data_IF_722307423807
#
_entry.id   IF_722307423807
#
_cell.length_a   1.000
_cell.length_b   1.000
_cell.length_c   1.000
_cell.angle_alpha   90.00
_cell.angle_beta   90.00
_cell.angle_gamma   90.00
#
_symmetry.space_group_name_H-M   'P 1'
#
loop_
_entity.id
_entity.type
_entity.pdbx_description
1 polymer ?
#
# COMPACT_ATOMS: atom_id res chain seq x y z
N UNK A 1 19.47 22.41 -9.08
CA UNK A 1 18.04 22.47 -8.73
C UNK A 1 17.79 22.85 -7.49
N UNK A 2 18.52 22.95 -6.67
CA UNK A 2 18.48 23.41 -5.03
C UNK A 2 17.45 25.22 -5.13
N UNK A 3 18.21 26.09 -6.16
CA UNK A 3 18.04 27.52 -6.70
C UNK A 3 17.47 27.51 -6.92
N UNK A 4 16.67 26.60 -7.81
CA UNK A 4 15.21 26.87 -8.87
C UNK A 4 13.88 26.52 -7.57
N UNK A 5 13.85 25.39 -6.72
CA UNK A 5 12.95 25.42 -5.67
C UNK A 5 12.80 26.61 -4.62
N UNK A 6 13.61 27.23 -4.48
CA UNK A 6 13.97 28.60 -3.33
C UNK A 6 13.12 29.89 -4.28
N UNK A 7 12.85 29.38 -5.14
CA UNK A 7 12.70 30.80 -6.22
C UNK A 7 11.46 30.62 -6.85
N UNK A 8 10.78 29.53 -6.71
CA UNK A 8 9.65 28.55 -6.91
C UNK A 8 8.82 29.05 -5.91
N UNK A 9 9.18 28.52 -4.67
CA UNK A 9 9.13 28.93 -2.88
C UNK A 9 8.30 30.37 -2.81
N UNK A 10 9.54 31.20 -2.92
CA UNK A 10 9.23 32.60 -2.77
C UNK A 10 8.31 33.42 -4.11
N UNK A 11 8.03 32.57 -5.65
CA UNK A 11 7.20 33.00 -6.40
C UNK A 11 5.71 32.59 -5.34
N UNK A 12 5.80 31.68 -4.92
CA UNK A 12 4.24 30.93 -4.61
C UNK A 12 3.60 32.30 -3.01
N UNK A 13 5.00 32.16 -2.75
CA UNK A 13 4.57 32.28 -1.23
C UNK A 13 4.05 34.45 -1.78
N UNK A 14 4.94 35.29 -2.44
CA UNK A 14 4.17 36.08 -2.70
C UNK A 14 3.04 36.82 -3.71
N UNK A 15 2.48 35.59 -4.04
CA UNK A 15 1.23 35.34 -5.22
C UNK A 15 0.11 34.88 -4.09
N UNK A 16 0.09 33.91 -3.35
CA UNK A 16 -0.88 33.79 -2.21
C UNK A 16 -1.04 35.07 -1.39
N UNK A 17 0.33 35.75 -0.80
CA UNK A 17 0.43 36.80 -0.15
C UNK A 17 -0.85 37.86 -0.82
N UNK A 18 0.23 38.39 -2.11
CA UNK A 18 -0.49 39.61 -2.56
C UNK A 18 -2.30 38.51 -3.13
N UNK A 19 -2.73 38.05 -2.86
CA UNK A 19 -3.79 37.06 -3.75
C UNK A 19 -5.17 36.97 -2.08
N UNK A 20 -4.04 36.94 -1.13
CA UNK A 20 -5.33 36.35 -0.17
C UNK A 20 -4.93 37.57 1.22
N UNK A 21 -3.65 37.97 1.60
CA UNK A 21 -3.68 38.80 2.67
C UNK A 21 -4.35 40.60 2.11
N UNK A 22 -4.89 41.33 3.21
CA UNK A 22 -5.32 42.53 3.13
C UNK A 22 -5.89 42.87 1.58
N UNK A 23 -6.48 42.10 0.74
CA UNK A 23 -7.29 42.17 -0.17
C UNK A 23 -8.94 42.33 0.05
N UNK A 24 -8.75 43.84 -0.09
CA UNK A 24 -10.43 44.29 0.26
C UNK A 24 -11.30 43.37 -0.68
N UNK A 25 -10.99 42.76 -1.99
CA UNK A 25 -11.91 41.75 -2.75
C UNK A 25 -12.12 41.16 -2.29
N UNK A 26 -11.66 40.47 -1.72
CA UNK A 26 -11.75 39.02 -1.34
C UNK A 26 -12.50 38.32 -0.40
N UNK A 27 -13.74 38.28 -0.43
CA UNK A 27 -14.99 37.82 0.03
C UNK A 27 -14.67 36.25 1.02
N UNK A 28 -13.41 35.21 0.14
CA UNK A 28 -13.60 34.02 0.39
C UNK A 28 -12.32 33.35 -0.61
N UNK A 29 -11.23 32.16 0.41
CA UNK A 29 -10.10 31.93 -0.37
C UNK A 29 -10.05 30.49 0.33
N UNK A 30 -10.09 29.36 -1.06
CA UNK A 30 -10.01 28.15 -0.82
C UNK A 30 -8.67 27.80 -1.54
N UNK A 31 -7.99 26.63 -0.73
CA UNK A 31 -6.48 26.47 -0.93
C UNK A 31 -6.69 24.50 -0.96
N UNK A 32 -6.74 24.10 -1.84
CA UNK A 32 -6.46 22.74 -1.66
C UNK A 32 -4.97 21.83 -2.70
N UNK A 33 -4.72 20.79 -1.36
CA UNK A 33 -3.69 20.45 -2.16
C UNK A 33 -3.37 18.80 -1.74
N UNK A 34 -2.57 18.01 -2.13
CA UNK A 34 -2.31 16.66 -1.76
C UNK A 34 -1.40 16.51 -0.12
N UNK A 35 -0.72 17.58 0.09
CA UNK A 35 0.35 17.59 0.93
C UNK A 35 -0.06 19.29 1.85
N UNK A 36 0.32 19.45 2.80
CA UNK A 36 0.14 20.47 3.63
C UNK A 36 1.71 21.56 3.24
N UNK A 37 1.63 22.07 2.35
CA UNK A 37 2.76 23.09 2.06
C UNK A 37 3.37 24.14 3.25
N UNK A 38 2.73 24.49 4.08
CA UNK A 38 2.32 24.68 5.14
C UNK A 38 4.06 25.87 6.06
N UNK A 39 5.01 24.24 5.76
CA UNK A 39 6.19 24.30 6.23
C UNK A 39 7.03 24.80 6.02
N UNK A 40 6.99 24.92 4.38
CA UNK A 40 7.92 25.65 3.38
C UNK A 40 7.42 27.15 3.05
N UNK A 41 7.03 27.65 4.66
CA UNK A 41 6.62 29.24 4.41
C UNK A 41 6.37 30.03 3.97
N UNK A 42 5.43 28.96 2.61
CA UNK A 42 4.49 29.75 2.04
C UNK A 42 3.51 30.39 2.04
N UNK A 43 2.97 30.19 3.48
CA UNK A 43 1.35 31.01 4.30
C UNK A 43 2.17 31.74 5.28
N UNK A 44 3.99 31.89 5.49
CA UNK A 44 4.07 32.77 6.60
C UNK A 44 3.55 34.10 6.65
N UNK A 45 2.69 34.73 5.50
CA UNK A 45 2.57 35.76 5.69
C UNK A 45 0.64 35.81 5.37
N UNK A 46 0.28 34.64 5.90
CA UNK A 46 -1.24 34.76 6.28
C UNK A 46 -1.79 34.66 7.99
N UNK A 47 -2.39 35.03 8.15
CA UNK A 47 -2.75 35.05 9.69
C UNK A 47 -3.66 34.24 9.89
N UNK A 48 -4.48 34.06 9.15
CA UNK A 48 -6.43 33.33 9.30
C UNK A 48 -7.09 32.32 8.58
N UNK A 49 -5.76 31.52 8.16
CA UNK A 49 -5.72 30.34 7.71
C UNK A 49 -6.45 28.70 8.82
N UNK A 50 -7.85 28.63 8.42
CA UNK A 50 -8.07 27.43 9.22
C UNK A 50 -7.68 26.05 8.25
N UNK A 51 -6.75 25.46 8.40
CA UNK A 51 -6.10 24.27 7.86
C UNK A 51 -7.17 23.08 8.48
N UNK A 52 -7.42 22.20 7.35
CA UNK A 52 -8.29 21.13 7.35
C UNK A 52 -7.74 20.02 7.16
N UNK A 53 -7.12 18.55 7.59
CA UNK A 53 -6.84 17.38 6.80
C UNK A 53 -7.26 16.33 7.17
N UNK A 54 -7.23 15.23 6.79
CA UNK A 54 -7.80 13.70 6.02
C UNK A 54 -8.02 13.63 7.73
N UNK A 55 -7.33 13.95 8.87
CA UNK A 55 -7.82 13.08 10.02
C UNK A 55 -8.80 14.27 10.69
N UNK A 56 -9.52 15.13 10.21
CA UNK A 56 -10.40 16.47 10.02
C UNK A 56 -11.77 16.12 9.82
N UNK A 57 -12.37 15.98 11.12
CA UNK A 57 -14.35 15.93 10.68
C UNK A 57 -14.85 17.02 9.88
N UNK A 58 -14.54 18.19 9.70
CA UNK A 58 -14.52 19.26 8.87
C UNK A 58 -14.52 19.09 7.33
N UNK A 59 -15.45 19.02 6.43
CA UNK A 59 -15.19 19.09 4.99
C UNK A 59 -14.82 17.68 4.87
N UNK A 60 -14.93 17.03 5.94
CA UNK A 60 -14.40 14.96 5.12
C UNK A 60 -15.50 14.66 4.17
N UNK A 61 -17.00 14.72 3.98
CA UNK A 61 -17.44 14.31 2.81
C UNK A 61 -17.69 14.63 1.67
N UNK A 62 -16.65 15.61 1.13
CA UNK A 62 -16.68 16.40 -0.14
C UNK A 62 -15.11 16.37 -0.66
N UNK A 63 -14.50 15.34 -0.32
CA UNK A 63 -13.32 15.32 -0.90
C UNK A 63 -13.07 13.64 -1.72
N UNK A 64 -14.22 13.18 -1.73
CA UNK A 64 -14.41 11.93 -1.99
C UNK A 64 -15.83 11.40 -2.44
N UNK A 65 -16.25 10.34 -2.73
CA UNK A 65 -17.94 10.34 -2.90
C UNK A 65 -18.03 9.35 -1.68
N UNK A 66 -19.36 9.56 -1.41
CA UNK A 66 -20.00 8.42 0.04
C UNK A 66 -20.64 7.60 -0.89
N UNK A 67 -20.48 6.63 0.71
CA UNK A 67 -21.42 5.28 0.47
C UNK A 67 -22.95 5.72 -0.11
N UNK A 68 -23.59 6.84 0.14
CA UNK A 68 -24.89 6.78 -0.60
C UNK A 68 -24.76 7.09 -2.01
N UNK A 69 -23.42 8.32 -2.28
CA UNK A 69 -23.35 8.93 -3.48
C UNK A 69 -23.06 7.43 -4.54
N UNK A 70 -22.65 6.95 -3.93
CA UNK A 70 -21.82 5.17 -5.00
C UNK A 70 -23.08 4.43 -5.25
N UNK A 71 -24.11 4.34 -4.10
CA UNK A 71 -24.73 3.52 -4.45
C UNK A 71 -25.82 3.96 -5.22
N UNK A 72 -26.15 5.32 -5.05
CA UNK A 72 -26.84 6.36 -6.78
C UNK A 72 -26.55 5.78 -7.89
N UNK A 73 -24.75 6.08 -7.86
CA UNK A 73 -24.13 5.65 -9.57
C UNK A 73 -24.73 3.56 -9.48
N UNK A 74 -24.38 3.24 -8.72
CA UNK A 74 -24.23 1.74 -9.45
C UNK A 74 -26.08 1.34 -9.54
N UNK A 75 -26.76 2.07 -8.85
CA UNK A 75 -28.23 2.04 -8.83
C UNK A 75 -28.47 2.40 -10.41
N UNK A 76 -28.37 3.48 -11.01
CA UNK A 76 -28.30 4.21 -12.54
C UNK A 76 -27.67 3.30 -13.19
N UNK A 77 -26.13 2.93 -13.24
CA UNK A 77 -25.42 1.77 -13.87
C UNK A 77 -26.06 1.03 -13.74
N UNK A 78 -27.09 0.02 -12.78
CA UNK A 78 -27.38 -1.04 -13.23
C UNK A 78 -26.80 -2.12 -12.86
N UNK A 79 -25.56 -2.04 -11.67
CA UNK A 79 -24.62 -2.69 -11.08
C UNK A 79 -24.95 -2.30 -9.47
N UNK A 80 -25.83 -2.04 -9.15
CA UNK A 80 -26.54 -2.14 -7.62
C UNK A 80 -25.89 -3.35 -7.14
N UNK A 81 -26.79 -4.96 -7.70
CA UNK A 81 -25.53 -6.31 -6.89
C UNK A 81 -24.63 -6.66 -6.86
N UNK A 82 -23.64 -5.59 -7.46
CA UNK A 82 -22.27 -4.87 -7.33
C UNK A 82 -21.34 -4.72 -6.56
N UNK A 83 -22.44 -3.94 -5.64
CA UNK A 83 -21.83 -2.74 -4.42
C UNK A 83 -21.08 -3.30 -3.39
N UNK A 84 -20.92 -4.52 -3.12
CA UNK A 84 -19.92 -4.91 -2.41
C UNK A 84 -18.55 -5.65 -3.31
N UNK A 85 -18.53 -5.51 -4.14
CA UNK A 85 -17.24 -5.43 -5.26
C UNK A 85 -16.69 -4.22 -5.04
N UNK A 86 -17.23 -2.64 -5.37
CA UNK A 86 -17.12 -1.42 -5.31
C UNK A 86 -16.50 -1.31 -4.12
N UNK A 87 -17.13 -1.70 -3.43
CA UNK A 87 -16.92 -1.75 -2.19
C UNK A 87 -15.68 -2.12 -1.93
N UNK A 88 -15.29 -2.92 -1.97
CA UNK A 88 -13.82 -3.77 -1.71
C UNK A 88 -12.83 -3.29 -2.42
N UNK A 89 -12.62 -2.83 -3.57
CA UNK A 89 -11.62 -2.43 -4.70
C UNK A 89 -11.68 -0.45 -4.22
N UNK A 90 -12.40 0.01 -3.82
CA UNK A 90 -12.55 1.40 -4.43
C UNK A 90 -12.81 2.32 -2.65
N UNK A 91 -13.31 1.36 -1.79
CA UNK A 91 -13.77 2.49 -0.83
C UNK A 91 -12.60 2.53 0.45
N UNK A 92 -12.70 2.69 1.66
CA UNK A 92 -12.32 2.59 2.68
C UNK A 92 -11.07 3.56 2.77
N UNK A 93 -11.13 5.03 2.06
CA UNK A 93 -10.40 6.32 2.36
C UNK A 93 -11.17 6.85 3.69
N UNK A 94 -10.62 7.46 4.69
CA UNK A 94 -11.38 7.26 5.74
C UNK A 94 -11.03 9.18 6.19
N UNK A 95 -11.74 10.03 6.07
CA UNK A 95 -11.62 11.54 6.56
C UNK A 95 -12.49 11.76 7.71
N UNK A 96 -11.39 11.99 8.62
CA UNK A 96 -12.09 12.29 9.80
C UNK A 96 -13.16 11.19 10.66
N UNK A 97 -14.31 11.42 10.58
CA UNK A 97 -15.37 10.30 10.97
C UNK A 97 -15.96 9.45 9.19
N UNK A 98 -16.06 10.02 8.17
CA UNK A 98 -16.50 9.79 7.08
C UNK A 98 -15.68 8.69 6.08
N UNK A 99 -16.15 7.70 5.48
CA UNK A 99 -15.77 6.78 5.07
C UNK A 99 -16.01 7.27 3.39
N UNK A 100 -15.21 7.27 2.76
CA UNK A 100 -15.33 7.93 1.27
C UNK A 100 -14.15 6.95 0.33
N UNK A 101 -15.06 6.92 -1.14
CA UNK A 101 -14.92 6.52 -2.24
C UNK A 101 -13.75 7.77 -2.77
N UNK A 102 -12.34 6.16 -3.70
CA UNK A 102 -12.10 7.69 -4.64
C UNK A 102 -12.60 7.62 -6.28
N UNK A 103 -12.90 9.16 -6.37
CA UNK A 103 -13.65 9.29 -6.95
C UNK A 103 -13.00 9.13 -8.55
N UNK A 104 -11.77 9.12 -8.60
CA UNK A 104 -11.57 8.84 -10.38
C UNK A 104 -11.96 7.01 -9.95
N UNK A 105 -11.39 6.70 -9.44
CA UNK A 105 -11.75 5.00 -9.58
C UNK A 105 -12.53 4.43 -9.35
N UNK A 106 -13.68 4.68 -9.25
CA UNK A 106 -15.25 5.27 -9.44
C UNK A 106 -16.03 5.27 -10.44
N UNK A 107 -15.33 6.50 -11.16
CA UNK A 107 -16.02 7.08 -12.56
C UNK A 107 -15.28 6.35 -12.79
N UNK A 108 -14.04 5.78 -13.36
CA UNK A 108 -13.41 4.94 -13.94
C UNK A 108 -13.90 3.23 -14.25
N UNK A 109 -15.08 3.21 -12.91
CA UNK A 109 -14.92 1.79 -12.66
C UNK A 109 -16.50 1.85 -13.80
N UNK A 110 -17.24 2.91 -13.44
CA UNK A 110 -18.32 2.89 -14.27
C UNK A 110 -18.44 3.06 -15.64
N UNK A 111 -17.00 3.84 -16.29
CA UNK A 111 -17.09 4.03 -17.66
C UNK A 111 -16.44 2.85 -18.07
N UNK A 112 -15.79 1.33 -17.43
CA UNK A 112 -15.50 0.73 -17.75
C UNK A 112 -16.59 -0.51 -17.68
N UNK A 113 -17.15 -0.31 -18.06
CA UNK A 113 -18.24 -1.37 -18.64
C UNK A 113 -18.92 -2.10 -16.94
N UNK A 114 -18.69 -1.42 -15.85
CA UNK A 114 -18.61 -1.98 -14.31
C UNK A 114 -17.18 -3.11 -13.87
N UNK A 115 -16.40 -3.12 -14.91
CA UNK A 115 -15.35 -3.81 -14.35
C UNK A 115 -14.22 -3.59 -13.46
N UNK A 116 -13.96 -4.28 -12.71
CA UNK A 116 -12.85 -3.66 -11.43
C UNK A 116 -11.24 -3.89 -11.84
N UNK A 117 -10.60 -2.66 -11.81
CA UNK A 117 -9.51 -2.49 -12.29
C UNK A 117 -8.83 -1.40 -11.32
N UNK A 118 -7.69 -2.15 -11.06
CA UNK A 118 -6.21 -0.96 -10.57
C UNK A 118 -6.17 0.61 -10.99
N UNK A 119 -7.63 1.81 -11.31
CA UNK A 119 -7.54 2.80 -12.09
C UNK A 119 -6.63 3.74 -11.39
N UNK A 120 -6.38 3.53 -10.25
CA UNK A 120 -5.47 4.32 -9.78
C UNK A 120 -4.39 4.65 -10.13
N UNK A 121 -3.36 3.04 -10.25
CA UNK A 121 -2.13 2.46 -10.27
C UNK A 121 -1.94 3.22 -11.59
N UNK A 122 -2.22 3.22 -12.02
CA UNK A 122 -2.05 3.93 -14.02
C UNK A 122 -1.95 5.35 -14.09
N UNK A 123 -1.94 6.10 -13.08
CA UNK A 123 -2.05 7.32 -12.98
C UNK A 123 -0.63 8.12 -12.94
N UNK A 124 0.45 7.51 -12.98
CA UNK A 124 1.87 7.77 -12.88
C UNK A 124 2.71 8.56 -11.72
N UNK A 125 2.30 8.74 -10.37
CA UNK A 125 2.75 8.58 -9.01
C UNK A 125 3.20 8.07 -8.10
N UNK A 126 2.84 6.47 -8.47
CA UNK A 126 3.42 5.27 -8.09
C UNK A 126 4.53 5.04 -7.27
N UNK A 127 5.80 5.80 -8.56
CA UNK A 127 6.85 6.12 -7.76
C UNK A 127 7.02 6.51 -6.27
N UNK A 128 6.03 7.26 -5.77
CA UNK A 128 6.06 7.13 -4.37
C UNK A 128 6.47 5.77 -3.49
N UNK A 129 6.11 5.00 -3.32
CA UNK A 129 5.74 3.76 -3.11
C UNK A 129 6.76 3.27 -3.24
N UNK A 130 7.57 3.41 -4.32
CA UNK A 130 9.45 2.70 -4.76
C UNK A 130 10.04 3.26 -4.15
N UNK A 131 10.15 4.86 -4.14
CA UNK A 131 10.54 5.60 -3.30
C UNK A 131 10.90 5.16 -1.69
N UNK A 132 9.98 5.06 -1.31
CA UNK A 132 9.67 5.00 0.21
C UNK A 132 10.49 3.49 0.48
N UNK A 133 9.89 2.64 -0.40
CA UNK A 133 10.35 1.06 -0.22
C UNK A 133 12.37 1.18 -0.25
N UNK A 134 12.64 2.24 -1.34
CA UNK A 134 14.28 2.19 -1.23
C UNK A 134 14.73 2.49 -0.77
N UNK A 135 14.27 3.59 0.27
CA UNK A 135 14.66 3.71 2.17
C UNK A 135 14.38 3.05 3.09
N UNK A 136 13.48 2.19 2.69
CA UNK A 136 13.01 1.83 4.19
C UNK A 136 13.64 1.05 4.67
N UNK A 137 13.94 1.07 6.08
CA UNK A 137 15.03 0.09 6.67
C UNK A 137 14.10 -1.71 6.74
N UNK A 138 14.77 -2.43 7.68
CA UNK A 138 13.74 -3.67 7.71
C UNK A 138 12.43 -3.79 8.31
N UNK A 139 12.58 -2.32 9.35
CA UNK A 139 11.10 -2.51 10.51
C UNK A 139 10.01 -2.09 9.53
N UNK A 140 10.16 -0.86 8.97
CA UNK A 140 9.30 -0.30 7.48
C UNK A 140 9.05 -1.15 6.34
N UNK A 141 9.89 -2.17 6.00
CA UNK A 141 9.47 -3.26 4.99
C UNK A 141 8.64 -4.17 5.80
N UNK A 142 8.77 -4.68 6.80
CA UNK A 142 8.09 -5.53 7.61
C UNK A 142 6.86 -5.09 7.80
N UNK A 143 6.50 -3.85 8.07
CA UNK A 143 5.07 -3.47 8.73
C UNK A 143 4.36 -2.98 7.21
N UNK A 144 5.09 -2.49 6.14
CA UNK A 144 4.64 -2.59 5.28
C UNK A 144 3.61 -3.84 4.50
N UNK A 145 4.73 -4.53 4.56
CA UNK A 145 4.35 -6.32 4.09
C UNK A 145 2.94 -6.55 5.11
N UNK A 146 3.37 -6.72 6.18
CA UNK A 146 1.88 -6.67 7.24
C UNK A 146 0.91 -6.56 6.73
N UNK A 147 0.98 -5.23 6.56
CA UNK A 147 -0.56 -4.16 5.76
C UNK A 147 -0.52 -4.72 4.60
N UNK A 148 -0.14 -5.56 3.40
CA UNK A 148 -0.52 -6.42 2.43
C UNK A 148 -1.24 -7.18 2.86
N UNK A 149 -0.99 -7.98 3.83
CA UNK A 149 -1.31 -9.63 4.57
C UNK A 149 -2.61 -9.27 5.29
N UNK A 150 -3.04 -8.03 5.80
CA UNK A 150 -4.35 -7.26 6.16
C UNK A 150 -4.19 -7.13 7.73
N UNK A 151 -2.83 -7.09 8.18
CA UNK A 151 -2.56 -6.68 9.76
C UNK A 151 -2.74 -5.32 9.59
N UNK A 152 -2.40 -4.94 10.67
CA UNK A 152 -2.56 -3.26 11.13
C UNK A 152 -1.89 -3.02 11.88
N UNK A 153 -1.17 -1.67 12.29
CA UNK A 153 -0.36 -1.46 13.15
C UNK A 153 -0.30 -0.43 13.64
N UNK A 154 0.40 0.39 15.03
CA UNK A 154 -0.53 1.82 15.66
C UNK A 154 1.00 2.39 15.01
N UNK A 155 0.96 3.98 14.97
CA UNK A 155 2.34 4.65 14.65
C UNK A 155 2.05 6.25 14.78
N UNK A 156 2.80 7.02 15.36
CA UNK A 156 2.18 8.54 14.91
C UNK A 156 2.35 9.17 13.72
N UNK A 157 1.50 9.72 14.14
CA UNK A 157 1.21 10.55 12.41
C UNK A 157 0.87 12.15 12.40
N UNK A 158 1.51 13.00 12.03
CA UNK A 158 1.90 14.08 11.81
C UNK A 158 1.05 14.48 10.68
N UNK A 159 0.21 15.45 10.13
CA UNK A 159 -0.27 15.96 9.52
C UNK A 159 0.10 17.22 8.14
N UNK A 160 1.14 17.48 9.28
CA UNK A 160 1.74 18.97 8.71
C UNK A 160 3.26 18.62 7.86
N UNK A 161 3.61 16.70 7.64
CA UNK A 161 4.20 16.34 6.79
C UNK A 161 4.79 16.74 5.40
N UNK A 162 5.82 16.98 5.27
CA UNK A 162 6.53 17.89 3.60
C UNK A 162 7.16 16.67 2.86
N UNK A 163 7.43 16.55 1.91
CA UNK A 163 8.39 15.70 1.22
C UNK A 163 9.67 15.14 1.54
N UNK A 164 10.47 16.80 1.66
CA UNK A 164 11.52 16.76 2.06
C UNK A 164 11.98 15.94 2.99
N UNK A 165 11.05 15.44 4.25
CA UNK A 165 11.10 15.09 5.37
C UNK A 165 11.20 14.11 5.28
N UNK A 166 10.84 12.82 4.20
CA UNK A 166 10.64 11.38 4.35
C UNK A 166 12.10 10.76 4.91
N UNK A 167 12.62 11.12 4.26
CA UNK A 167 14.27 11.22 4.50
C UNK A 167 14.49 10.46 6.10
N UNK A 168 13.76 11.71 6.96
CA UNK A 168 14.69 11.45 8.01
C UNK A 168 13.90 10.62 9.31
N UNK A 169 13.02 10.28 9.06
CA UNK A 169 12.65 9.66 10.25
C UNK A 169 10.96 8.63 9.77
N UNK A 170 10.95 7.53 10.40
CA UNK A 170 10.19 6.26 10.06
C UNK A 170 8.33 6.78 10.05
N UNK A 171 8.27 7.50 11.05
CA UNK A 171 6.92 7.83 11.37
C UNK A 171 6.64 8.81 10.06
N UNK A 172 7.33 9.95 9.73
CA UNK A 172 7.69 10.75 8.41
C UNK A 172 6.49 9.86 7.89
N UNK A 173 7.21 8.63 7.22
CA UNK A 173 6.90 8.25 6.19
C UNK A 173 5.66 7.89 6.19
N UNK A 174 5.44 6.89 7.58
CA UNK A 174 3.79 6.89 7.81
C UNK A 174 2.63 7.52 7.17
N UNK A 175 3.39 9.00 8.02
CA UNK A 175 2.24 10.16 8.30
C UNK A 175 2.18 10.79 6.74
N UNK A 176 2.94 10.58 5.33
CA UNK A 176 3.12 10.85 3.94
C UNK A 176 2.56 10.04 3.38
N UNK A 177 2.25 8.39 3.66
CA UNK A 177 1.88 7.47 3.20
C UNK A 177 0.19 7.45 3.45
N UNK A 178 -0.42 7.94 5.01
CA UNK A 178 -1.42 8.54 4.88
C UNK A 178 -2.28 9.72 4.30
N UNK A 179 -1.54 10.84 4.55
CA UNK A 179 -1.63 12.08 3.57
C UNK A 179 -2.21 12.00 2.72
N UNK A 180 -1.53 11.03 1.84
CA UNK A 180 -1.20 10.66 0.48
C UNK A 180 -2.11 9.63 0.05
N UNK A 181 -3.07 9.13 1.07
CA UNK A 181 -4.27 8.13 0.70
C UNK A 181 -3.67 6.69 0.27
N UNK A 182 -2.61 6.36 0.67
CA UNK A 182 -1.21 4.88 0.47
C UNK A 182 -1.83 4.50 1.90
N UNK A 183 -2.21 4.80 3.02
CA UNK A 183 -3.01 4.22 4.24
C UNK A 183 -4.21 4.97 4.31
N UNK A 184 -4.87 4.10 5.63
CA UNK A 184 -6.27 4.55 6.26
C UNK A 184 -5.96 4.82 7.70
N UNK A 185 -6.60 5.58 8.66
CA UNK A 185 -6.51 5.68 9.91
C UNK A 185 -7.78 4.75 10.25
N UNK A 186 -7.66 3.40 11.08
CA UNK A 186 -8.50 2.69 11.48
C UNK A 186 -9.69 3.89 12.70
N UNK A 187 -8.57 4.12 13.60
CA UNK A 187 -8.30 4.73 14.84
C UNK A 187 -7.18 5.75 15.34
N UNK A 188 -7.63 6.79 15.58
CA UNK A 188 -7.30 7.94 15.60
C UNK A 188 -7.70 8.65 17.31
N UNK A 189 -6.22 8.88 17.48
CA UNK A 189 -6.14 9.15 19.13
C UNK A 189 -5.13 10.39 19.60
N UNK A 190 -5.66 11.52 19.46
CA UNK A 190 -5.09 12.91 19.86
C UNK A 190 -3.56 12.49 21.06
N UNK A 191 -2.48 12.92 20.54
CA UNK A 191 -1.51 12.91 21.14
C UNK A 191 -1.02 14.60 21.82
N UNK A 192 -0.83 14.32 23.18
CA UNK A 192 -0.05 15.59 23.91
C UNK A 192 0.64 16.31 23.82
N UNK A 193 1.23 16.27 22.02
CA UNK A 193 2.49 16.40 21.56
C UNK A 193 1.91 17.33 20.24
N UNK A 194 0.50 17.10 19.98
CA UNK A 194 -0.12 17.95 18.95
C UNK A 194 -0.77 16.50 17.64
N UNK A 195 0.31 15.69 17.41
CA UNK A 195 0.21 14.73 16.88
C UNK A 195 -0.69 14.18 17.07
N UNK A 196 -1.02 12.68 16.03
CA UNK A 196 -2.26 11.81 16.05
C UNK A 196 -1.93 10.02 16.35
N UNK A 197 -1.86 9.57 16.97
CA UNK A 197 -1.63 8.23 17.18
C UNK A 197 -3.10 7.67 16.39
N UNK A 198 -2.58 7.06 15.46
CA UNK A 198 -3.03 6.36 14.57
C UNK A 198 -3.08 4.61 14.63
N UNK A 199 -3.58 3.74 14.26
CA UNK A 199 -3.94 2.45 14.04
C UNK A 199 -4.20 2.60 12.45
N UNK A 200 -3.36 2.16 11.47
CA UNK A 200 -3.05 1.82 10.27
C UNK A 200 -3.66 1.20 9.61
N UNK A 201 -3.82 0.72 8.43
CA UNK A 201 -4.30 -0.59 7.49
C UNK A 201 -4.17 0.20 6.01
N UNK A 202 -4.29 -0.82 4.70
CA UNK A 202 -4.42 -0.20 3.55
C UNK A 202 -5.93 0.15 3.41
N UNK A 203 -5.66 0.92 2.62
CA UNK A 203 -7.96 1.64 2.41
C UNK A 203 -8.12 0.30 1.73
N UNK A 204 -7.97 -0.32 0.66
CA UNK A 204 -8.90 -1.23 -0.11
C UNK A 204 -7.84 -2.15 -1.09
N UNK A 205 -8.26 -3.13 -1.73
CA UNK A 205 -7.56 -3.78 -3.09
C UNK A 205 -7.02 -3.08 -3.70
N UNK A 206 -7.49 -2.22 -4.38
CA UNK A 206 -6.56 -1.32 -5.51
C UNK A 206 -5.29 -0.97 -4.99
N UNK A 207 -5.25 -0.28 -3.84
CA UNK A 207 -3.51 0.40 -3.26
C UNK A 207 -3.10 -0.92 -2.68
N UNK A 208 -3.87 -1.99 -2.46
CA UNK A 208 -2.69 -3.42 -2.01
C UNK A 208 -2.04 -3.98 -3.24
N UNK A 209 -2.87 -3.58 -4.24
CA UNK A 209 -1.82 -4.05 -5.54
C UNK A 209 -1.29 -2.86 -5.80
N UNK A 210 -1.11 -2.34 -5.45
CA UNK A 210 0.01 -0.99 -5.51
C UNK A 210 1.14 -1.26 -5.32
N UNK A 211 1.06 -1.43 -3.71
CA UNK A 211 2.03 -2.37 -2.76
C UNK A 211 2.68 -3.38 -3.17
N UNK A 212 1.70 -4.57 -3.71
CA UNK A 212 2.06 -6.15 -4.04
C UNK A 212 3.16 -5.36 -5.24
N UNK A 213 2.97 -4.77 -6.25
CA UNK A 213 3.62 -4.42 -7.22
C UNK A 213 4.76 -3.63 -7.28
N UNK A 214 5.00 -2.84 -6.26
CA UNK A 214 6.39 -1.82 -5.94
C UNK A 214 7.16 -3.23 -5.12
N UNK A 215 6.34 -3.52 -4.41
CA UNK A 215 7.54 -5.06 -3.42
C UNK A 215 8.28 -6.20 -4.20
N UNK A 216 7.54 -6.51 -5.20
CA UNK A 216 7.52 -7.00 -6.79
C UNK A 216 8.70 -6.80 -7.21
N UNK A 217 8.87 -5.80 -7.98
CA UNK A 217 9.75 -4.54 -9.06
C UNK A 217 11.00 -4.70 -7.56
N UNK A 218 11.04 -4.53 -6.60
CA UNK A 218 12.32 -4.61 -5.35
C UNK A 218 12.66 -6.06 -5.55
N UNK A 219 11.72 -7.29 -5.40
CA UNK A 219 12.42 -8.59 -5.89
C UNK A 219 12.88 -8.72 -6.73
N UNK A 220 12.13 -8.52 -8.03
CA UNK A 220 12.54 -8.65 -9.46
C UNK A 220 14.00 -7.86 -9.39
N UNK A 221 14.07 -6.93 -9.16
CA UNK A 221 16.11 -6.40 -9.42
C UNK A 221 16.91 -7.22 -8.65
N UNK A 222 16.51 -7.63 -7.37
CA UNK A 222 17.28 -8.86 -6.22
C UNK A 222 17.25 -10.17 -6.98
N UNK A 223 16.75 -10.98 -8.15
CA UNK A 223 16.55 -12.18 -8.78
C UNK A 223 16.84 -11.73 -9.93
N UNK A 224 17.74 -12.90 -10.36
CA UNK A 224 18.26 -12.90 -11.72
C UNK A 224 17.17 -13.87 -12.45
N UNK A 225 16.65 -13.37 -13.91
CA UNK A 225 15.51 -13.61 -14.42
C UNK A 225 15.71 -15.35 -14.57
N UNK A 226 17.12 -15.45 -14.99
CA UNK A 226 17.57 -17.64 -15.15
C UNK A 226 16.82 -18.12 -13.55
N UNK A 227 17.15 -17.26 -12.63
CA UNK A 227 16.52 -17.79 -11.27
C UNK A 227 15.67 -18.31 -10.80
N UNK A 228 14.55 -17.12 -11.36
CA UNK A 228 13.15 -17.13 -11.76
C UNK A 228 12.50 -18.69 -12.49
N UNK A 229 12.76 -18.63 -13.53
CA UNK A 229 12.84 -19.34 -14.97
C UNK A 229 13.50 -20.95 -14.04
N UNK A 230 14.28 -21.04 -13.27
CA UNK A 230 14.77 -22.56 -12.72
C UNK A 230 13.93 -22.63 -11.34
N UNK A 231 13.58 -21.81 -10.89
CA UNK A 231 12.34 -21.65 -9.43
C UNK A 231 11.13 -22.12 -10.41
N UNK A 232 10.47 -21.70 -11.29
CA UNK A 232 9.40 -21.65 -11.69
C UNK A 232 9.28 -23.61 -12.54
N UNK A 233 10.54 -23.92 -12.64
CA UNK A 233 10.67 -25.36 -13.58
C UNK A 233 10.36 -26.42 -12.23
N UNK A 234 11.45 -25.85 -11.33
CA UNK A 234 11.59 -26.89 -9.89
C UNK A 234 10.04 -27.08 -9.49
N UNK A 235 9.11 -25.83 -8.94
CA UNK A 235 8.01 -25.89 -8.46
C UNK A 235 7.15 -26.69 -9.19
N UNK A 236 7.21 -26.50 -10.85
CA UNK A 236 6.18 -27.02 -11.51
C UNK A 236 6.45 -29.21 -11.77
N UNK A 237 7.67 -29.19 -11.29
CA UNK A 237 7.87 -30.59 -11.34
C UNK A 237 7.98 -31.27 -10.43
N UNK A 238 7.79 -30.46 -9.36
CA UNK A 238 8.02 -31.18 -8.79
C UNK A 238 9.13 -31.29 -7.46
N UNK A 239 10.54 -30.91 -8.33
CA UNK A 239 12.09 -30.87 -7.66
C UNK A 239 12.08 -30.30 -6.12
N UNK A 240 11.97 -31.02 -5.61
CA UNK A 240 11.96 -29.87 -4.23
C UNK A 240 13.58 -29.95 -3.88
N UNK A 241 14.80 -30.59 -4.35
CA UNK A 241 16.24 -30.83 -4.24
C UNK A 241 16.56 -29.20 -4.90
N UNK A 242 16.00 -29.26 -6.09
CA UNK A 242 16.52 -27.92 -6.69
C UNK A 242 15.86 -26.86 -6.36
N UNK A 243 14.10 -27.10 -6.12
CA UNK A 243 13.76 -25.81 -5.51
C UNK A 243 14.29 -25.17 -3.85
N UNK A 244 14.49 -26.02 -3.32
CA UNK A 244 15.48 -26.05 -2.15
C UNK A 244 16.82 -25.05 -2.70
N UNK A 245 17.57 -25.42 -3.18
CA UNK A 245 19.14 -25.22 -3.61
C UNK A 245 18.46 -23.55 -4.42
N UNK A 246 17.57 -23.47 -5.27
CA UNK A 246 17.68 -21.78 -5.65
C UNK A 246 16.68 -20.70 -4.33
N UNK A 247 15.94 -21.46 -4.01
CA UNK A 247 15.34 -20.67 -2.79
C UNK A 247 16.65 -20.32 -1.28
N UNK A 248 17.60 -20.92 -1.04
CA UNK A 248 18.35 -20.84 -0.41
C UNK A 248 19.89 -19.96 -1.01
N UNK A 249 19.87 -20.12 -2.34
CA UNK A 249 20.84 -19.17 -3.22
C UNK A 249 20.54 -17.97 -3.42
N UNK A 250 19.02 -17.59 -3.21
CA UNK A 250 18.39 -16.53 -3.25
C UNK A 250 18.84 -15.33 -1.96
N UNK A 251 17.52 -16.97 -0.93
CA UNK A 251 17.92 -15.99 0.64
C UNK A 251 19.24 -15.56 0.88
N UNK A 252 20.15 -16.68 0.89
CA UNK A 252 22.19 -16.05 1.07
C UNK A 252 22.00 -15.03 0.10
N UNK A 253 21.78 -14.57 -0.73
CA UNK A 253 22.42 -13.44 -1.88
C UNK A 253 21.45 -12.00 -1.45
N UNK A 254 20.40 -12.11 -0.81
CA UNK A 254 19.28 -11.28 -0.05
C UNK A 254 19.65 -11.26 1.72
N UNK A 255 19.83 -12.29 2.44
CA UNK A 255 19.82 -11.74 3.46
C UNK A 255 20.98 -11.12 4.08
N UNK A 256 22.21 -11.01 3.72
CA UNK A 256 22.92 -9.97 4.24
C UNK A 256 22.70 -8.73 4.77
N UNK A 257 21.34 -8.33 4.50
CA UNK A 257 20.82 -7.44 5.05
C UNK A 257 19.26 -7.68 6.36
N UNK A 258 19.20 -8.78 5.89
CA UNK A 258 17.83 -9.18 6.93
C UNK A 258 17.98 -10.47 7.97
N UNK A 259 18.68 -10.70 8.54
CA UNK A 259 19.51 -11.63 9.51
C UNK A 259 18.28 -11.78 10.84
N UNK A 260 16.76 -11.33 10.54
CA UNK A 260 15.26 -11.56 11.32
C UNK A 260 14.68 -11.23 10.80
N UNK A 261 14.47 -11.66 10.10
CA UNK A 261 13.16 -12.13 8.93
C UNK A 261 12.45 -13.00 10.15
N UNK A 262 11.03 -12.36 9.56
CA UNK A 262 10.20 -13.24 10.13
C UNK A 262 8.97 -13.78 9.65
N UNK A 263 8.25 -14.52 9.24
CA UNK A 263 7.15 -15.22 8.61
C UNK A 263 6.60 -14.45 7.39
N UNK A 264 6.16 -13.32 7.68
CA UNK A 264 5.96 -12.17 6.58
C UNK A 264 6.65 -11.48 5.85
N UNK A 265 7.95 -11.90 6.15
CA UNK A 265 9.24 -11.46 5.20
C UNK A 265 8.80 -12.65 4.13
N UNK A 266 9.12 -13.79 4.63
CA UNK A 266 9.46 -15.31 3.58
C UNK A 266 7.68 -15.34 2.56
N UNK A 267 6.72 -14.60 3.33
CA UNK A 267 5.35 -14.72 2.64
C UNK A 267 5.45 -13.79 1.39
N UNK A 268 6.24 -12.91 1.47
CA UNK A 268 6.09 -11.68 0.67
C UNK A 268 7.53 -11.60 -0.02
N UNK A 269 8.49 -12.44 0.26
CA UNK A 269 9.43 -12.99 -1.14
C UNK A 269 9.11 -13.94 -1.82
N UNK A 270 8.27 -15.19 -1.10
CA UNK A 270 7.74 -16.34 -2.09
C UNK A 270 6.55 -15.98 -2.81
N UNK A 271 5.71 -14.69 -2.41
CA UNK A 271 4.37 -14.28 -3.51
C UNK A 271 5.33 -13.61 -4.67
N UNK A 272 6.68 -13.02 -4.30
CA UNK A 272 7.60 -12.07 -5.48
C UNK A 272 7.97 -12.90 -5.98
N UNK A 273 8.21 -14.41 -5.36
CA UNK A 273 9.14 -14.86 -6.68
C UNK A 273 8.20 -15.73 -7.55
N UNK A 274 7.11 -15.75 -6.61
CA UNK A 274 5.95 -16.66 -7.63
C UNK A 274 5.32 -16.25 -8.81
N UNK A 275 5.27 -14.38 -8.04
CA UNK A 275 4.78 -13.73 -9.40
C UNK A 275 5.50 -13.18 -10.56
N UNK A 276 7.05 -13.64 -10.19
CA UNK A 276 7.78 -13.51 -11.66
C UNK A 276 7.56 -14.63 -12.04
N UNK A 277 6.77 -15.52 -12.27
CA UNK A 277 6.57 -17.14 -12.55
C UNK A 277 5.87 -16.54 -13.98
N UNK A 278 6.31 -16.75 -14.99
CA UNK A 278 5.52 -16.07 -16.26
C UNK A 278 4.19 -17.87 -16.36
N UNK A 279 3.22 -17.71 -16.98
CA UNK A 279 2.43 -18.81 -16.70
C UNK A 279 1.01 -18.92 -15.68
N UNK A 280 1.54 -18.31 -14.78
CA UNK A 280 0.28 -18.66 -13.23
C UNK A 280 -0.11 -17.36 -12.78
N UNK A 281 -1.59 -17.66 -12.73
CA UNK A 281 -2.37 -16.58 -11.62
C UNK A 281 -1.54 -17.04 -10.42
N UNK A 282 -0.91 -15.83 -9.80
CA UNK A 282 -0.56 -15.88 -8.04
C UNK A 282 -2.26 -15.10 -7.47
N UNK A 283 -2.05 -15.68 -6.18
CA UNK A 283 -3.02 -15.25 -5.09
C UNK A 283 -3.08 -15.49 -4.53
N UNK A 284 -2.81 -14.77 -3.03
CA UNK A 284 -2.15 -14.74 -1.66
C UNK A 284 -3.38 -14.47 -1.04
N UNK A 285 -3.21 -15.49 0.68
CA UNK A 285 -4.31 -14.38 1.32
C UNK A 285 -6.20 -14.74 1.04
N UNK A 286 -6.21 -15.81 0.36
CA UNK A 286 -7.52 -15.79 0.43
C UNK A 286 -8.54 -17.10 1.24
N UNK A 287 -9.55 -17.00 1.28
CA UNK A 287 -10.47 -18.30 2.04
C UNK A 287 -10.90 -18.99 1.11
N UNK A 288 -10.59 -20.43 1.35
CA UNK A 288 -11.11 -20.99 0.61
C UNK A 288 -11.80 -22.38 1.05
N UNK A 289 -12.67 -22.54 1.01
CA UNK A 289 -13.72 -23.57 1.15
C UNK A 289 -13.66 -23.29 3.35
N UNK A 290 -13.38 -24.08 3.98
CA UNK A 290 -13.08 -23.97 5.39
C UNK A 290 -11.25 -24.10 5.94
N UNK A 291 -10.65 -23.35 5.04
CA UNK A 291 -9.43 -22.86 5.64
C UNK A 291 -8.84 -21.66 4.69
N UNK A 292 -7.78 -21.20 5.42
CA UNK A 292 -7.14 -19.79 4.55
C UNK A 292 -5.50 -20.50 3.91
N UNK A 293 -4.93 -20.26 3.17
CA UNK A 293 -4.00 -20.55 2.51
C UNK A 293 -3.39 -19.41 2.11
N UNK A 294 -1.39 -19.32 2.29
CA UNK A 294 -0.56 -18.28 2.01
C UNK A 294 -0.96 -17.98 0.68
N UNK A 295 -0.32 -18.54 -0.37
CA UNK A 295 -0.37 -18.33 -1.52
C UNK A 295 -0.73 -19.81 -2.59
N UNK A 296 -1.30 -19.51 -3.65
CA UNK A 296 -1.62 -20.40 -4.52
C UNK A 296 -1.90 -19.76 -6.03
N UNK A 297 -1.10 -21.23 -7.02
CA UNK A 297 -0.35 -20.76 -8.49
C UNK A 297 -1.41 -21.37 -8.88
N UNK A 298 -2.28 -20.71 -9.90
CA UNK A 298 -3.35 -20.94 -10.81
C UNK A 298 -2.76 -21.22 -12.24
N UNK A 299 -2.58 -22.28 -12.83
CA UNK A 299 -1.47 -22.09 -14.48
C UNK A 299 -2.39 -21.78 -15.27
N UNK A 300 -1.84 -20.98 -15.87
CA UNK A 300 -2.61 -20.55 -17.39
C UNK A 300 -2.47 -21.72 -18.54
N UNK A 301 -1.83 -23.00 -17.85
CA UNK A 301 -1.38 -23.73 -19.35
C UNK A 301 -2.09 -24.48 -18.65
N UNK A 302 -2.72 -25.89 -19.82
CA UNK A 302 -3.88 -26.48 -19.60
C UNK A 302 -2.95 -27.84 -19.22
N UNK A 303 -3.19 -28.76 -18.94
CA UNK A 303 -2.08 -29.52 -17.88
C UNK A 303 -1.12 -29.51 -16.85
N UNK A 304 -0.80 -28.38 -16.29
CA UNK A 304 0.09 -27.85 -15.10
C UNK A 304 -0.56 -28.13 -13.76
N UNK A 305 -0.72 -28.69 -13.03
CA UNK A 305 -1.16 -29.07 -11.85
C UNK A 305 -1.44 -27.54 -11.06
N UNK A 306 -2.27 -26.89 -10.05
CA UNK A 306 -2.34 -26.22 -9.43
C UNK A 306 -2.14 -26.55 -8.14
N UNK A 307 -1.27 -25.27 -7.51
CA UNK A 307 -0.57 -25.62 -6.19
C UNK A 307 -0.64 -24.30 -5.10
N UNK A 308 -0.90 -24.95 -3.88
CA UNK A 308 -0.99 -24.52 -2.99
C UNK A 308 0.22 -24.29 -1.98
N UNK A 309 0.60 -22.85 -1.73
CA UNK A 309 2.27 -23.23 -0.47
C UNK A 309 1.18 -22.37 0.81
N UNK A 310 1.80 -23.23 1.75
CA UNK A 310 1.75 -22.59 3.02
C UNK A 310 2.69 -22.41 3.44
N UNK A 311 3.50 -21.38 4.23
CA UNK A 311 4.07 -21.06 4.93
C UNK A 311 4.62 -20.94 6.27
N UNK A 312 5.81 -21.82 7.21
CA UNK A 312 5.83 -21.42 8.48
C UNK A 312 7.55 -21.29 8.83
N UNK A 313 7.77 -20.27 9.69
CA UNK A 313 9.02 -19.81 10.13
C UNK A 313 9.20 -19.71 11.61
N UNK A 314 10.38 -20.55 11.88
CA UNK A 314 10.79 -20.38 13.15
C UNK A 314 12.01 -20.43 13.11
N UNK A 315 12.93 -19.30 13.89
CA UNK A 315 14.37 -19.02 14.32
C UNK A 315 14.82 -20.28 15.06
N UNK A 316 15.92 -20.39 14.67
CA UNK A 316 16.96 -21.69 15.73
C UNK A 316 16.38 -22.90 15.65
N UNK A 317 15.71 -23.15 14.83
CA UNK A 317 15.02 -24.67 14.59
C UNK A 317 15.97 -25.42 13.87
N UNK A 318 15.98 -26.50 15.03
CA UNK A 318 16.83 -28.32 14.67
C UNK A 318 16.37 -28.69 13.25
N UNK A 319 16.77 -29.46 12.86
CA UNK A 319 16.10 -30.34 11.28
C UNK A 319 14.57 -31.27 11.82
N UNK A 320 14.85 -31.80 12.99
CA UNK A 320 13.43 -32.36 13.55
C UNK A 320 12.11 -31.18 13.50
N UNK A 321 12.40 -30.50 14.22
CA UNK A 321 11.34 -29.28 14.39
C UNK A 321 10.84 -28.39 12.77
N UNK A 322 12.21 -28.55 12.02
CA UNK A 322 11.58 -28.07 10.90
C UNK A 322 10.74 -28.81 9.82
N UNK A 323 10.90 -30.18 10.51
CA UNK A 323 9.98 -31.57 9.97
C UNK A 323 8.55 -31.20 10.10
N UNK A 324 8.37 -31.36 11.87
CA UNK A 324 6.86 -31.07 12.08
C UNK A 324 6.45 -29.65 12.13
N UNK A 325 6.94 -29.07 11.76
CA UNK A 325 6.70 -27.55 11.22
C UNK A 325 6.13 -27.47 9.52
N UNK A 326 6.52 -28.54 9.02
CA UNK A 326 5.97 -28.41 7.55
C UNK A 326 4.97 -29.79 7.29
N UNK A 327 5.01 -30.75 8.86
CA UNK A 327 3.72 -31.36 8.58
C UNK A 327 2.50 -30.66 8.93
N UNK A 328 2.79 -29.65 9.92
CA UNK A 328 1.88 -28.53 10.28
C UNK A 328 1.28 -28.11 9.37
N UNK A 329 2.05 -27.31 8.57
CA UNK A 329 1.77 -26.46 7.33
C UNK A 329 0.95 -27.03 6.53
N UNK A 330 1.21 -28.61 6.07
CA UNK A 330 0.94 -29.64 5.17
C UNK A 330 -0.47 -29.93 5.91
N UNK A 331 -0.63 -30.24 7.39
CA UNK A 331 -2.23 -30.09 7.57
C UNK A 331 -3.06 -28.98 7.64
N UNK A 332 -2.85 -28.01 7.20
CA UNK A 332 -3.44 -26.66 7.39
C UNK A 332 -4.26 -26.34 5.61
N UNK A 333 -3.01 -26.73 4.77
CA UNK A 333 -3.31 -27.39 3.32
C UNK A 333 -4.78 -28.36 2.93
N UNK A 334 -4.53 -29.40 3.83
CA UNK A 334 -5.55 -30.50 3.54
C UNK A 334 -6.98 -29.84 4.68
#
# INVERSE_FOLDING_TARGET
QKDYYDKVIRFMRNLFSGGFKDNQHLSFGFLTGILRVAKESIFSGMNNLSINSVLDNKYSAYFGFTADEVMEMAEYYGAADKYDEICQWYDGYRFGKTEIFNPWSVVNYFSNECEPRPFWVSTGSNDIIGEVLAQADEEIYNRLTSLVNGETFTTFIDTGVIYPQIKSNPSTIYSFLLVTGYLKALKTTPSFSGDFMCEVSLPNREISLVYNKEILQRLENLIPPSTAISVQEAIFSGDNARLKAQIQTLLTQSVSSFDTAGENFYHGFMLGLCALLGGAFVTSNRESGDGRYDIQLKPTQKGLPGILIELKAEKNCSDEQLKKLSETALQQIN
#
